data_IF_042692494215
#
_entry.id   IF_042692494215
#
_cell.length_a   1.000
_cell.length_b   1.000
_cell.length_c   1.000
_cell.angle_alpha   90.00
_cell.angle_beta   90.00
_cell.angle_gamma   90.00
#
_symmetry.space_group_name_H-M   'P 1'
#
loop_
_entity.id
_entity.type
_entity.pdbx_description
1 polymer ?
#
# COMPACT_ATOMS: atom_id res chain seq x y z
N UNK A 1 -17.07 7.79 -20.60
CA UNK A 1 -16.63 7.39 -19.13
C UNK A 1 -15.28 8.48 -18.78
N UNK A 2 -15.88 9.15 -17.74
CA UNK A 2 -14.91 10.21 -17.67
C UNK A 2 -13.65 9.60 -16.56
N UNK A 3 -12.04 10.18 -16.86
CA UNK A 3 -10.88 9.94 -16.21
C UNK A 3 -11.24 9.56 -14.67
N UNK A 4 -10.19 9.18 -13.84
CA UNK A 4 -10.75 8.93 -12.54
C UNK A 4 -9.35 10.16 -11.98
N UNK A 5 -9.84 10.98 -10.94
CA UNK A 5 -8.72 11.69 -10.62
C UNK A 5 -8.32 10.96 -9.29
N UNK A 6 -6.74 11.30 -9.26
CA UNK A 6 -5.82 11.21 -7.66
C UNK A 6 -6.44 11.87 -6.48
N UNK A 7 -6.37 13.44 -6.94
CA UNK A 7 -6.99 14.19 -5.85
C UNK A 7 -7.42 14.29 -4.87
N UNK A 8 -7.13 13.63 -3.29
CA UNK A 8 -8.58 13.28 -2.45
C UNK A 8 -9.26 12.37 -2.85
N UNK A 9 -8.74 11.18 -3.35
CA UNK A 9 -9.37 9.99 -3.92
C UNK A 9 -8.77 8.86 -3.42
N UNK A 10 -8.08 9.13 -2.96
CA UNK A 10 -7.30 7.69 -2.33
C UNK A 10 -7.29 7.78 -0.62
N UNK A 11 -7.73 6.35 -0.33
CA UNK A 11 -7.83 6.04 1.03
C UNK A 11 -7.01 4.89 1.65
N UNK A 12 -6.01 5.69 2.78
CA UNK A 12 -5.08 4.74 3.35
C UNK A 12 -5.27 4.20 4.43
N UNK A 13 -5.70 2.93 5.02
CA UNK A 13 -5.34 2.61 6.21
C UNK A 13 -4.06 1.43 6.47
N UNK A 14 -4.06 1.75 7.98
CA UNK A 14 -3.18 0.45 8.10
C UNK A 14 -3.83 0.05 9.12
N UNK A 15 -4.18 -2.02 9.08
CA UNK A 15 -5.38 -2.90 9.88
C UNK A 15 -4.39 -3.56 10.35
N UNK A 16 -4.06 -3.71 12.06
CA UNK A 16 -3.23 -4.71 11.89
C UNK A 16 -3.84 -6.17 11.77
N UNK A 17 -5.29 -6.19 11.86
CA UNK A 17 -5.85 -7.85 11.63
C UNK A 17 -6.82 -7.74 11.08
N UNK A 18 -6.75 -8.41 9.95
CA UNK A 18 -7.98 -8.57 8.74
C UNK A 18 -7.88 -10.56 8.69
N UNK A 19 -9.20 -10.90 9.25
CA UNK A 19 -9.13 -12.31 9.05
C UNK A 19 -9.09 -12.96 7.09
N UNK A 20 -9.89 -11.82 6.47
CA UNK A 20 -9.99 -12.47 5.07
C UNK A 20 -9.18 -11.45 4.54
N UNK A 21 -7.91 -11.30 3.55
CA UNK A 21 -7.48 -10.06 2.74
C UNK A 21 -8.71 -10.27 1.99
N UNK A 22 -9.35 -11.22 1.17
CA UNK A 22 -10.04 -10.73 0.11
C UNK A 22 -11.46 -10.43 0.19
N UNK A 23 -12.09 -10.31 1.55
CA UNK A 23 -13.11 -9.84 2.23
C UNK A 23 -13.00 -9.13 3.42
N UNK A 24 -12.38 -8.15 3.53
CA UNK A 24 -12.30 -7.46 4.60
C UNK A 24 -13.15 -7.15 5.27
N UNK A 25 -13.81 -6.77 6.46
CA UNK A 25 -14.91 -6.56 6.71
C UNK A 25 -14.99 -4.94 7.35
N UNK A 26 -16.03 -4.06 7.44
CA UNK A 26 -16.49 -2.46 7.59
C UNK A 26 -15.65 -2.81 9.16
N UNK A 27 -15.71 -3.92 10.19
CA UNK A 27 -15.56 -3.28 11.32
C UNK A 27 -13.84 -3.33 11.14
N UNK A 28 -13.44 -4.42 10.83
CA UNK A 28 -12.01 -4.59 10.99
C UNK A 28 -11.23 -3.39 10.18
N UNK A 29 -11.81 -3.00 9.09
CA UNK A 29 -11.23 -1.93 8.33
C UNK A 29 -11.41 -0.24 9.52
N UNK A 30 -12.81 -0.15 10.19
CA UNK A 30 -13.01 1.01 11.29
C UNK A 30 -11.75 1.05 12.16
N UNK A 31 -11.48 -0.71 12.33
CA UNK A 31 -10.22 -0.76 13.83
C UNK A 31 -9.11 -0.38 12.92
N UNK A 32 -8.67 -0.48 11.84
CA UNK A 32 -7.50 0.38 11.48
C UNK A 32 -7.66 1.74 11.92
N UNK A 33 -6.25 2.47 11.58
CA UNK A 33 -5.54 3.72 11.51
C UNK A 33 -5.75 4.24 10.30
N UNK A 34 -6.31 5.46 9.64
CA UNK A 34 -5.91 6.33 8.71
C UNK A 34 -4.97 7.08 8.46
N UNK A 35 -4.35 7.03 7.54
CA UNK A 35 -2.60 7.81 7.17
C UNK A 35 -2.73 7.91 6.14
N UNK A 36 -3.07 8.36 5.05
CA UNK A 36 -3.27 9.01 3.79
C UNK A 36 -3.42 10.73 4.33
N UNK A 37 -3.81 10.78 5.51
CA UNK A 37 -3.85 12.23 6.16
C UNK A 37 -2.57 12.75 6.75
N UNK A 38 -1.30 11.88 6.97
CA UNK A 38 -0.36 12.20 7.67
C UNK A 38 0.94 11.67 6.05
N UNK A 39 0.18 11.22 4.69
CA UNK A 39 0.96 10.80 3.60
C UNK A 39 1.26 11.82 3.08
N UNK A 40 2.74 11.92 2.19
CA UNK A 40 2.83 12.96 1.35
C UNK A 40 1.96 12.57 0.04
N UNK A 41 1.66 13.27 -0.64
CA UNK A 41 1.36 13.06 -2.16
C UNK A 41 1.68 11.76 -2.85
N UNK A 42 3.06 11.57 -2.52
CA UNK A 42 3.78 10.64 -3.54
C UNK A 42 4.13 9.57 -2.03
N UNK A 43 3.40 9.11 -1.23
CA UNK A 43 3.79 8.31 -0.18
C UNK A 43 3.58 6.91 0.08
N UNK A 44 2.96 6.36 -1.65
CA UNK A 44 2.42 4.97 -1.45
C UNK A 44 4.28 4.85 -3.07
N UNK A 45 5.23 4.02 -2.16
CA UNK A 45 6.14 3.79 -3.02
C UNK A 45 6.13 2.58 -3.44
N UNK A 46 6.25 1.80 -4.87
CA UNK A 46 6.67 0.49 -4.82
C UNK A 46 5.44 -0.50 -4.87
N UNK A 47 4.33 -0.11 -3.91
CA UNK A 47 2.89 -0.69 -4.15
C UNK A 47 1.99 -1.33 -5.56
N UNK A 48 3.90 -1.17 -6.77
CA UNK A 48 3.19 -1.50 -8.41
C UNK A 48 3.95 -3.28 -7.77
N UNK A 49 2.91 -3.43 -8.67
CA UNK A 49 3.75 -5.44 -8.88
C UNK A 49 4.21 -5.57 -10.35
N UNK A 50 5.54 -6.42 -10.09
CA UNK A 50 5.89 -6.51 -11.43
C UNK A 50 6.19 -8.06 -11.80
N UNK A 51 6.12 -8.38 -13.14
CA UNK A 51 5.51 -9.55 -13.59
C UNK A 51 6.48 -10.37 -14.04
N UNK A 52 7.06 -11.24 -13.66
CA UNK A 52 7.85 -11.28 -14.24
C UNK A 52 7.88 -12.87 -15.77
N UNK A 53 8.96 -12.88 -16.68
CA UNK A 53 8.78 -13.59 -17.48
C UNK A 53 9.44 -14.80 -17.40
N UNK A 54 8.37 -15.76 -18.32
CA UNK A 54 8.30 -17.27 -18.37
C UNK A 54 9.10 -17.69 -19.52
N UNK A 55 10.15 -18.31 -20.53
CA UNK A 55 10.67 -18.24 -21.83
C UNK A 55 10.09 -19.77 -21.97
N UNK A 56 9.14 -19.34 -23.40
CA UNK A 56 8.35 -20.73 -23.47
C UNK A 56 8.73 -20.85 -24.98
N UNK A 57 9.96 -19.92 -25.55
CA UNK A 57 10.24 -20.56 -26.56
C UNK A 57 10.53 -21.71 -27.52
N UNK A 58 10.34 -22.01 -28.55
CA UNK A 58 10.47 -23.21 -29.25
C UNK A 58 11.73 -23.59 -30.39
N UNK A 59 12.39 -24.44 -30.12
CA UNK A 59 13.87 -24.70 -30.51
C UNK A 59 12.80 -24.54 -32.39
N UNK A 60 12.33 -25.29 -32.62
CA UNK A 60 11.62 -24.81 -34.23
C UNK A 60 10.81 -23.37 -34.17
N UNK A 61 11.11 -22.32 -33.41
CA UNK A 61 10.61 -21.36 -34.09
C UNK A 61 11.62 -20.44 -34.31
N UNK A 62 11.41 -19.38 -35.39
CA UNK A 62 12.18 -18.24 -35.39
C UNK A 62 11.82 -16.84 -34.53
N UNK A 63 10.13 -16.83 -33.70
CA UNK A 63 10.08 -16.05 -32.88
C UNK A 63 10.36 -16.55 -31.54
N UNK A 64 10.74 -15.90 -30.71
CA UNK A 64 10.79 -15.90 -28.69
C UNK A 64 9.40 -15.38 -28.29
N UNK A 65 8.73 -16.65 -27.57
CA UNK A 65 7.74 -16.32 -26.77
C UNK A 65 8.04 -16.11 -24.98
N UNK A 66 7.20 -15.70 -24.95
CA UNK A 66 6.60 -15.59 -22.94
C UNK A 66 6.10 -15.45 -22.68
N UNK A 67 5.42 -16.08 -21.61
CA UNK A 67 4.70 -16.39 -20.42
C UNK A 67 4.62 -15.32 -19.39
N UNK A 68 3.84 -14.80 -18.74
CA UNK A 68 3.64 -14.29 -17.51
C UNK A 68 4.19 -15.14 -15.90
N UNK A 69 5.36 -14.78 -15.65
CA UNK A 69 5.88 -15.69 -14.26
C UNK A 69 5.34 -14.91 -13.01
N UNK A 70 6.49 -15.32 -12.08
CA UNK A 70 6.12 -14.78 -10.80
C UNK A 70 5.70 -13.28 -10.69
N UNK A 71 4.80 -12.62 -9.79
CA UNK A 71 5.16 -11.30 -9.26
C UNK A 71 5.43 -10.72 -7.97
N UNK A 72 6.24 -10.25 -8.01
CA UNK A 72 7.20 -9.65 -7.02
C UNK A 72 6.67 -8.15 -6.81
N UNK A 73 7.02 -7.11 -5.62
CA UNK A 73 7.13 -6.13 -5.41
C UNK A 73 8.55 -5.92 -4.88
N UNK A 74 9.36 -4.50 -5.10
CA UNK A 74 10.35 -4.08 -4.79
C UNK A 74 10.42 -2.37 -4.37
N UNK A 75 11.14 -2.37 -3.47
CA UNK A 75 11.41 -0.86 -3.13
C UNK A 75 9.87 -0.28 -1.98
N UNK A 76 8.90 -1.01 -2.01
CA UNK A 76 7.53 -0.56 -0.98
C UNK A 76 8.14 0.03 -0.16
N UNK A 77 7.39 1.44 0.30
CA UNK A 77 7.97 2.53 1.27
C UNK A 77 6.41 2.84 1.67
N UNK A 78 5.99 3.83 2.69
CA UNK A 78 5.19 4.64 3.09
C UNK A 78 6.14 5.85 3.94
N UNK A 79 5.56 6.85 2.72
CA UNK A 79 6.44 8.30 3.00
C UNK A 79 5.06 9.27 3.78
N UNK A 80 5.92 10.06 4.95
CA UNK A 80 4.78 10.09 6.11
C UNK A 80 5.20 11.21 6.24
N UNK A 81 4.19 12.28 7.03
CA UNK A 81 5.07 13.80 7.52
C UNK A 81 4.90 13.30 9.27
N UNK A 82 6.15 14.26 9.49
CA UNK A 82 6.13 13.83 11.51
C UNK A 82 5.74 14.56 11.79
N UNK A 83 4.77 14.21 13.00
CA UNK A 83 4.58 15.61 13.98
C UNK A 83 4.82 16.00 14.98
N UNK A 84 4.78 16.62 15.55
CA UNK A 84 5.04 17.16 16.62
C UNK A 84 4.42 16.98 17.71
N UNK A 85 5.29 16.65 18.76
CA UNK A 85 4.74 16.01 20.01
C UNK A 85 4.38 14.38 20.20
N UNK A 86 3.67 13.66 20.81
CA UNK A 86 3.45 12.50 20.49
C UNK A 86 2.97 12.04 19.06
N UNK A 87 3.47 11.64 18.48
CA UNK A 87 3.57 10.87 17.07
C UNK A 87 3.25 9.53 17.34
N UNK A 88 1.68 9.23 17.63
CA UNK A 88 1.16 7.97 17.53
C UNK A 88 2.09 6.49 16.12
N UNK A 89 1.73 7.14 15.04
CA UNK A 89 1.91 6.60 13.53
C UNK A 89 3.38 5.93 13.62
N UNK A 90 4.36 7.40 13.74
CA UNK A 90 5.49 7.02 13.93
C UNK A 90 6.30 6.30 15.07
N UNK A 91 5.48 5.69 15.85
CA UNK A 91 6.06 5.06 17.39
C UNK A 91 5.24 3.55 16.95
N UNK A 92 3.83 3.56 16.48
CA UNK A 92 3.78 2.22 15.60
C UNK A 92 4.18 1.44 14.85
N UNK A 93 4.86 2.22 13.55
CA UNK A 93 5.46 1.43 12.52
C UNK A 93 6.81 1.46 12.73
N UNK A 94 6.89 0.83 13.41
CA UNK A 94 8.88 -0.05 14.12
C UNK A 94 8.65 -1.00 13.69
N UNK A 95 10.31 -1.09 13.59
CA UNK A 95 11.23 -2.44 13.31
C UNK A 95 10.28 -3.71 13.55
N UNK A 96 9.85 -4.70 12.30
CA UNK A 96 9.05 -6.02 12.98
C UNK A 96 7.89 -5.67 13.27
N UNK A 97 6.86 -4.81 13.03
CA UNK A 97 5.81 -4.59 12.79
C UNK A 97 5.10 -4.91 11.95
N UNK A 98 4.05 -6.17 12.02
CA UNK A 98 3.21 -6.26 10.94
C UNK A 98 2.01 -5.88 10.65
N UNK A 99 1.26 -5.45 9.60
CA UNK A 99 0.39 -4.93 9.19
C UNK A 99 -0.47 -5.18 7.87
N UNK A 100 -1.39 -4.72 7.79
CA UNK A 100 -1.98 -4.68 6.82
C UNK A 100 -2.43 -3.17 5.55
N UNK A 101 -1.58 -3.09 4.26
CA UNK A 101 -1.68 -1.19 4.20
C UNK A 101 -3.08 -1.62 3.61
N UNK A 102 -4.21 -1.18 3.59
CA UNK A 102 -5.70 -0.98 2.72
C UNK A 102 -5.69 0.03 1.96
N UNK A 103 -5.60 0.30 0.68
CA UNK A 103 -5.80 1.25 -0.05
C UNK A 103 -7.30 0.92 -1.03
N UNK A 104 -7.62 2.25 -0.98
CA UNK A 104 -9.13 2.28 -1.93
C UNK A 104 -8.53 3.75 -2.62
N UNK A 105 -9.29 3.28 -3.52
CA UNK A 105 -8.97 4.58 -5.13
C UNK A 105 -10.10 4.63 -5.60
N UNK A 106 -10.63 5.96 -6.23
CA UNK A 106 -11.84 6.43 -7.03
C UNK A 106 -12.57 6.85 -6.10
N UNK A 107 -12.55 7.06 -4.66
CA UNK A 107 -13.98 7.42 -3.86
C UNK A 107 -12.81 8.20 -3.19
N UNK A 108 -13.99 9.54 -3.05
CA UNK A 108 -13.35 10.36 -2.02
C UNK A 108 -12.90 9.78 -0.72
N UNK A 109 -11.38 10.41 -0.17
CA UNK A 109 -10.64 9.96 0.67
C UNK A 109 -11.75 9.90 2.34
N UNK A 110 -12.23 10.87 2.28
CA UNK A 110 -13.36 11.00 3.73
C UNK A 110 -14.36 10.50 3.40
N UNK A 111 -14.99 9.63 2.64
CA UNK A 111 -16.09 8.97 2.42
C UNK A 111 -15.95 7.54 3.40
N UNK A 112 -16.93 7.13 4.61
CA UNK A 112 -16.41 5.81 5.59
C UNK A 112 -16.46 4.84 4.30
N UNK A 113 -15.41 3.92 5.03
CA UNK A 113 -15.87 2.28 4.27
C UNK A 113 -17.39 1.83 4.36
N UNK A 114 -17.58 1.40 3.31
CA UNK A 114 -18.97 0.44 3.26
C UNK A 114 -18.90 -0.67 2.54
N UNK A 115 -19.92 -1.46 2.92
CA UNK A 115 -20.19 -2.58 1.95
C UNK A 115 -19.64 -2.60 0.47
N UNK A 116 -19.21 -3.56 -0.54
CA UNK A 116 -18.61 -4.00 -1.74
C UNK A 116 -18.04 -2.76 -1.98
N UNK A 117 -16.96 -1.98 -1.28
CA UNK A 117 -16.41 -0.98 -1.36
C UNK A 117 -14.63 -2.28 -2.41
N UNK A 118 -14.03 -1.64 -3.12
CA UNK A 118 -12.91 -2.11 -4.26
C UNK A 118 -11.82 -1.66 -2.77
N UNK A 119 -10.98 -2.81 -2.65
CA UNK A 119 -9.80 -2.19 -2.23
C UNK A 119 -8.48 -2.77 -2.61
N UNK A 120 -7.78 -2.65 -2.53
CA UNK A 120 -5.98 -3.16 -2.20
C UNK A 120 -5.82 -3.53 -1.01
N UNK A 121 -5.12 -4.73 -0.87
CA UNK A 121 -4.70 -5.14 0.43
C UNK A 121 -3.35 -5.93 0.27
N UNK A 122 -2.69 -4.91 1.35
CA UNK A 122 -1.16 -5.33 1.35
C UNK A 122 -0.69 -5.82 2.77
N UNK A 123 -0.45 -7.49 2.73
CA UNK A 123 0.24 -7.64 3.98
C UNK A 123 1.93 -7.26 4.21
N UNK A 124 2.14 -6.54 5.22
CA UNK A 124 3.39 -5.96 5.00
C UNK A 124 4.13 -6.16 6.29
N UNK A 125 5.41 -6.27 6.38
CA UNK A 125 5.76 -6.09 8.01
C UNK A 125 6.62 -4.66 7.61
N UNK A 126 6.64 -3.85 9.22
CA UNK A 126 7.80 -2.69 8.98
C UNK A 126 9.39 -2.88 9.27
N UNK A 127 10.03 -2.26 8.19
CA UNK A 127 11.80 -2.36 8.46
C UNK A 127 11.72 -1.04 9.24
N UNK A 128 12.83 -0.91 9.61
CA UNK A 128 13.53 0.36 9.84
C UNK A 128 12.99 1.60 9.02
N UNK A 129 12.64 2.58 10.18
CA UNK A 129 12.19 3.68 9.61
C UNK A 129 13.45 4.99 9.31
N UNK A 130 13.08 5.62 8.49
CA UNK A 130 14.24 6.64 7.65
C UNK A 130 13.72 7.90 7.78
N UNK A 131 14.70 8.82 8.68
CA UNK A 131 14.27 10.32 8.95
C UNK A 131 14.73 10.79 7.53
N UNK A 132 13.94 11.44 7.07
CA UNK A 132 14.56 12.04 5.88
C UNK A 132 15.46 13.58 6.06
N UNK A 133 16.50 13.80 5.16
CA UNK A 133 17.47 15.21 5.28
C UNK A 133 16.07 16.24 5.42
N UNK A 134 16.54 17.33 6.43
CA UNK A 134 15.33 18.61 6.23
C UNK A 134 15.94 18.87 5.03
N UNK A 135 14.58 20.00 5.01
CA UNK A 135 14.82 20.94 4.07
C UNK A 135 14.01 22.25 4.33
N UNK A 136 14.58 23.33 3.48
CA UNK A 136 13.96 25.11 3.99
C UNK A 136 12.69 24.74 3.48
N UNK A 137 11.31 24.81 4.21
CA UNK A 137 10.30 25.11 3.30
C UNK A 137 9.36 24.04 3.66
N UNK A 138 9.53 23.25 4.25
CA UNK A 138 8.95 21.66 4.10
C UNK A 138 8.91 21.41 5.90
N UNK A 139 7.84 20.79 5.51
CA UNK A 139 7.98 19.97 7.28
C UNK A 139 8.90 17.95 7.06
N UNK A 140 9.36 18.05 8.38
CA UNK A 140 9.64 16.87 8.74
C UNK A 140 9.17 15.66 7.95
N UNK A 141 9.87 14.60 7.50
CA UNK A 141 9.45 13.66 6.71
C UNK A 141 10.20 12.12 6.96
N UNK A 142 9.27 11.37 7.04
CA UNK A 142 10.22 9.66 7.21
C UNK A 142 9.81 8.94 6.45
N UNK A 143 10.26 7.94 6.18
CA UNK A 143 9.88 6.51 5.42
C UNK A 143 9.84 5.47 6.10
N UNK A 144 9.01 4.56 6.44
CA UNK A 144 8.45 3.29 6.70
C UNK A 144 8.90 2.53 5.36
N UNK A 145 10.14 1.47 5.78
CA UNK A 145 10.78 0.15 4.67
C UNK A 145 9.01 -0.55 4.83
N UNK A 146 8.63 -0.70 4.09
CA UNK A 146 7.57 -1.95 4.00
C UNK A 146 7.76 -3.57 2.80
N UNK A 147 7.50 -4.56 3.83
CA UNK A 147 8.10 -5.90 3.07
C UNK A 147 6.79 -6.53 2.81
N UNK A 148 6.70 -6.85 1.62
CA UNK A 148 5.15 -7.91 1.56
C UNK A 148 5.65 -8.97 2.17
N UNK A 149 4.95 -9.53 2.68
CA UNK A 149 5.01 -11.26 3.47
C UNK A 149 4.58 -12.13 3.24
N UNK A 150 3.53 -11.91 2.58
CA UNK A 150 2.21 -12.84 1.59
C UNK A 150 1.02 -11.93 0.35
N UNK A 151 1.03 -12.92 -0.75
CA UNK A 151 0.37 -12.16 -1.40
C UNK A 151 -0.68 -11.57 -1.39
N UNK A 152 -0.72 -9.91 -1.78
CA UNK A 152 -1.26 -9.12 -1.76
C UNK A 152 -2.86 -9.72 -2.48
N UNK A 153 -3.94 -9.23 -2.42
CA UNK A 153 -5.33 -9.01 -2.95
C UNK A 153 -5.08 -7.73 -3.49
N UNK A 154 -5.07 -7.41 -4.98
CA UNK A 154 -5.45 -6.12 -5.37
C UNK A 154 -6.45 -6.09 -6.01
N UNK A 155 -7.58 -7.10 -5.53
CA UNK A 155 -9.05 -6.94 -6.14
C UNK A 155 -9.90 -7.03 -4.88
N UNK A 156 -9.88 -7.03 -3.41
CA UNK A 156 -10.78 -7.07 -2.58
C UNK A 156 -11.87 -6.10 -2.84
N UNK A 157 -12.93 -7.22 -1.94
CA UNK A 157 -13.88 -6.05 -1.94
C UNK A 157 -14.32 -6.44 -0.15
N UNK A 158 -15.38 -5.32 -0.15
CA UNK A 158 -15.48 -5.17 1.36
C UNK A 158 -16.54 -6.20 1.72
N UNK A 159 -16.40 -6.70 2.56
CA UNK A 159 -17.56 -7.56 2.84
C UNK A 159 -19.21 -6.70 3.44
#
# INVERSE_FOLDING_TARGET
VPDSNTDGRTRVYHVPSIASIGAPTVAELNAGTQIDTLMTPDGLVGFEPDTGDVDNSKLSSTFNTVAAGRVSFSGTMLRLIKQTGTDTLYNTLVYGFATNVVVRRDVTSTTAWAAADKVEVYPVQCGEVRNLAPEGNAVHKYEVMTKITTQPNLRATVA
#
